data_IF_740627414660
#
_entry.id   IF_740627414660
#
_cell.length_a   1.000
_cell.length_b   1.000
_cell.length_c   1.000
_cell.angle_alpha   90.00
_cell.angle_beta   90.00
_cell.angle_gamma   90.00
#
_symmetry.space_group_name_H-M   'P 1'
#
loop_
_entity.id
_entity.type
_entity.pdbx_description
1 polymer ?
#
# COMPACT_ATOMS: atom_id res chain seq x y z
N UNK A 1 13.28 -14.17 4.70
CA UNK A 1 13.32 -13.68 3.16
C UNK A 1 14.57 -14.13 2.07
N UNK A 2 13.87 -13.39 1.18
CA UNK A 2 14.69 -13.63 0.38
C UNK A 2 14.21 -13.70 -1.38
N UNK A 3 14.09 -14.70 -2.49
CA UNK A 3 13.90 -13.91 -3.25
C UNK A 3 12.06 -14.09 -3.68
N UNK A 4 11.90 -14.17 -3.00
CA UNK A 4 10.16 -14.67 -2.65
C UNK A 4 9.42 -13.42 -2.02
N UNK A 5 10.63 -12.12 -0.83
CA UNK A 5 9.80 -11.14 -0.72
C UNK A 5 9.49 -10.51 -1.94
N UNK A 6 8.73 -9.30 -1.53
CA UNK A 6 7.98 -7.99 -2.19
C UNK A 6 9.29 -7.24 -2.95
N UNK A 7 10.23 -7.05 -1.73
CA UNK A 7 11.51 -6.25 -2.47
C UNK A 7 12.49 -6.86 -2.62
N UNK A 8 12.52 -8.06 -3.80
CA UNK A 8 13.92 -9.45 -4.10
C UNK A 8 15.42 -8.23 -4.04
N UNK A 9 15.25 -7.11 -4.31
CA UNK A 9 16.39 -6.19 -3.92
C UNK A 9 16.98 -6.69 -2.39
N UNK A 10 16.08 -7.46 -1.79
CA UNK A 10 17.07 -7.47 -0.68
C UNK A 10 17.21 -8.79 -0.17
N UNK A 11 17.96 -9.35 -1.20
CA UNK A 11 17.83 -11.06 -1.30
C UNK A 11 18.89 -11.43 -0.35
N UNK A 12 19.94 -10.78 -0.20
CA UNK A 12 20.92 -11.29 0.93
C UNK A 12 20.44 -11.47 2.51
N UNK A 13 19.27 -10.71 3.14
CA UNK A 13 18.54 -10.95 4.05
C UNK A 13 18.30 -11.71 4.96
N UNK A 14 17.27 -12.34 3.39
CA UNK A 14 17.02 -13.74 4.26
C UNK A 14 18.34 -14.95 4.30
N UNK A 15 19.58 -14.81 3.48
CA UNK A 15 20.64 -15.91 4.27
C UNK A 15 20.72 -16.30 5.52
N UNK A 16 20.94 -17.33 5.64
CA UNK A 16 21.03 -17.90 7.01
C UNK A 16 19.63 -17.76 8.19
N UNK A 17 18.40 -18.29 7.67
CA UNK A 17 17.30 -17.94 8.16
C UNK A 17 16.77 -16.85 8.52
N UNK A 18 17.20 -15.32 7.72
CA UNK A 18 16.54 -14.24 7.68
C UNK A 18 15.20 -14.19 7.33
N UNK A 19 14.36 -13.43 8.06
CA UNK A 19 12.34 -12.69 8.16
C UNK A 19 12.17 -11.87 7.69
N UNK A 20 11.70 -11.84 7.13
CA UNK A 20 10.52 -10.44 6.47
C UNK A 20 9.13 -10.58 7.49
N UNK A 21 9.37 -8.98 8.09
CA UNK A 21 7.99 -8.85 8.90
C UNK A 21 7.08 -8.28 7.66
N UNK A 22 6.98 -7.58 7.11
CA UNK A 22 6.17 -7.59 5.89
C UNK A 22 5.56 -9.09 5.49
N UNK A 23 6.35 -9.50 5.19
CA UNK A 23 6.08 -11.23 4.27
C UNK A 23 4.97 -11.49 5.32
N UNK A 24 5.33 -11.65 6.61
CA UNK A 24 4.53 -12.08 7.98
C UNK A 24 2.81 -11.07 7.64
N UNK A 25 2.47 -9.70 7.88
CA UNK A 25 1.64 -8.79 7.53
C UNK A 25 1.35 -10.01 6.05
N UNK A 26 1.55 -10.04 4.87
CA UNK A 26 1.06 -10.16 3.65
C UNK A 26 0.07 -11.55 4.00
N UNK A 27 1.42 -12.32 5.30
CA UNK A 27 0.55 -14.01 4.85
C UNK A 27 -1.00 -13.86 5.92
N UNK A 28 -1.03 -13.33 7.45
CA UNK A 28 -1.60 -12.97 7.66
C UNK A 28 -2.99 -12.66 7.25
N UNK A 29 -3.16 -11.53 6.19
CA UNK A 29 -4.16 -10.99 5.15
C UNK A 29 -4.65 -12.83 4.17
N UNK A 30 -3.46 -12.97 3.79
CA UNK A 30 -3.84 -14.44 2.94
C UNK A 30 -4.30 -15.26 4.05
N UNK A 31 -4.19 -15.76 4.92
CA UNK A 31 -4.51 -16.78 6.14
C UNK A 31 -5.94 -16.33 6.33
N UNK A 32 -6.52 -15.16 6.58
CA UNK A 32 -7.83 -14.47 6.87
C UNK A 32 -8.57 -14.94 5.73
N UNK A 33 -8.61 -14.62 3.97
CA UNK A 33 -8.73 -14.98 3.36
C UNK A 33 -9.12 -15.97 3.10
N UNK A 34 -8.31 -17.06 3.18
CA UNK A 34 -8.43 -18.32 3.47
C UNK A 34 -9.18 -19.13 4.16
N UNK A 35 -9.47 -18.47 5.10
CA UNK A 35 -10.27 -18.73 6.67
C UNK A 35 -11.48 -18.48 5.73
N UNK A 36 -12.19 -17.44 5.30
CA UNK A 36 -13.42 -16.87 4.43
C UNK A 36 -13.71 -18.22 3.00
N UNK A 37 -12.44 -18.50 2.22
CA UNK A 37 -12.52 -19.66 1.35
C UNK A 37 -12.94 -21.08 2.36
N UNK A 38 -12.64 -21.14 3.13
CA UNK A 38 -13.07 -22.74 3.74
C UNK A 38 -14.01 -22.73 4.22
N UNK A 39 -14.86 -21.64 4.76
CA UNK A 39 -15.94 -21.32 5.02
C UNK A 39 -16.66 -21.41 4.23
N UNK A 40 -16.95 -20.73 2.71
CA UNK A 40 -17.97 -20.95 1.87
C UNK A 40 -17.45 -22.56 1.11
N UNK A 41 -16.32 -23.33 1.29
CA UNK A 41 -16.36 -24.34 0.83
C UNK A 41 -16.94 -25.28 1.42
N UNK A 42 -16.91 -25.18 3.11
CA UNK A 42 -17.60 -25.67 3.83
C UNK A 42 -16.22 -27.03 4.51
N UNK A 43 -15.09 -26.19 4.27
CA UNK A 43 -13.87 -26.57 4.73
C UNK A 43 -13.57 -26.61 6.33
N UNK A 44 -14.12 -27.08 7.29
CA UNK A 44 -14.44 -26.47 8.41
C UNK A 44 -13.03 -26.67 9.02
N UNK A 45 -12.51 -27.57 8.64
CA UNK A 45 -11.03 -28.45 9.43
C UNK A 45 -10.09 -27.42 9.02
N UNK A 46 -9.99 -27.27 7.82
CA UNK A 46 -9.21 -26.21 7.31
C UNK A 46 -9.17 -24.71 7.63
N UNK A 47 -10.66 -24.12 7.77
CA UNK A 47 -10.51 -22.94 8.79
C UNK A 47 -10.14 -22.85 9.85
N UNK A 48 -10.07 -23.90 10.98
CA UNK A 48 -10.03 -23.39 12.12
C UNK A 48 -8.27 -24.02 12.26
N UNK A 49 -7.35 -24.48 11.47
CA UNK A 49 -5.94 -25.08 11.00
C UNK A 49 -5.72 -23.26 10.27
N UNK A 50 -6.53 -22.42 9.68
CA UNK A 50 -6.01 -21.46 8.95
C UNK A 50 -5.63 -20.30 9.95
N UNK A 51 -7.01 -20.24 10.95
CA UNK A 51 -7.38 -19.06 12.35
C UNK A 51 -6.50 -19.37 13.40
N UNK A 52 -6.25 -20.71 13.38
CA UNK A 52 -4.89 -20.73 14.34
C UNK A 52 -3.69 -20.45 14.00
N UNK A 53 -3.21 -20.64 12.47
CA UNK A 53 -1.89 -19.79 12.07
C UNK A 53 -1.93 -18.39 12.26
N UNK A 54 -3.29 -18.00 12.28
CA UNK A 54 -3.40 -16.60 11.90
C UNK A 54 -3.31 -15.74 12.91
N UNK A 55 -3.68 -16.67 14.06
CA UNK A 55 -3.65 -16.04 15.66
C UNK A 55 -1.73 -15.94 16.00
N UNK A 56 -1.33 -17.20 15.70
CA UNK A 56 -0.09 -17.52 16.41
C UNK A 56 0.54 -16.44 15.24
N UNK A 57 0.73 -16.09 14.30
CA UNK A 57 1.74 -15.71 13.26
C UNK A 57 1.37 -13.95 13.70
N UNK A 58 0.09 -13.13 13.84
CA UNK A 58 -0.22 -12.09 14.27
C UNK A 58 0.86 -11.64 15.61
N UNK A 59 0.39 -12.70 16.56
CA UNK A 59 1.12 -12.38 18.03
C UNK A 59 2.94 -12.73 17.48
N UNK A 60 3.30 -12.98 17.03
CA UNK A 60 4.58 -13.02 16.81
C UNK A 60 4.87 -11.55 15.32
N UNK A 61 4.16 -11.23 15.10
CA UNK A 61 4.62 -10.20 13.99
C UNK A 61 4.23 -8.84 14.83
N UNK A 62 3.50 -8.74 15.90
CA UNK A 62 3.23 -7.70 16.80
C UNK A 62 4.95 -7.92 17.65
N UNK A 63 4.52 -8.84 18.20
CA UNK A 63 6.10 -8.80 19.41
C UNK A 63 7.27 -8.40 19.02
N UNK A 64 7.44 -9.20 18.05
CA UNK A 64 9.30 -9.10 17.43
C UNK A 64 9.24 -7.75 16.15
N UNK A 65 8.10 -7.78 15.15
CA UNK A 65 8.20 -6.60 14.60
C UNK A 65 8.12 -5.35 15.04
N UNK A 66 7.43 -5.00 16.26
CA UNK A 66 7.05 -3.59 16.97
C UNK A 66 8.75 -3.17 17.11
N UNK A 67 8.90 -1.65 16.29
CA UNK A 67 10.09 -1.09 17.60
C UNK A 67 10.08 0.00 18.25
N UNK A 68 8.60 0.35 18.78
CA UNK A 68 8.63 1.36 19.67
C UNK A 68 7.68 2.72 19.11
N UNK A 69 8.06 2.41 17.79
CA UNK A 69 7.35 3.87 16.87
C UNK A 69 6.64 3.53 15.70
N UNK A 70 7.87 2.39 15.36
CA UNK A 70 6.88 2.00 13.75
C UNK A 70 7.42 0.35 13.92
N UNK A 71 6.84 -0.23 12.65
CA UNK A 71 7.30 -1.90 12.65
C UNK A 71 8.62 -1.84 11.84
N UNK A 72 9.62 -3.11 12.13
CA UNK A 72 10.54 -3.10 11.33
C UNK A 72 10.06 -4.23 10.16
N UNK A 73 11.83 -3.74 9.68
CA UNK A 73 11.27 -4.43 7.79
C UNK A 73 11.42 -6.05 7.71
N UNK A 74 12.34 -6.51 8.57
CA UNK A 74 13.06 -7.53 8.44
C UNK A 74 13.96 -7.84 9.47
N UNK A 75 14.62 -9.30 9.58
CA UNK A 75 15.29 -9.69 10.31
C UNK A 75 16.73 -10.74 9.55
N UNK A 76 18.32 -9.63 9.83
CA UNK A 76 18.80 -10.89 9.28
C UNK A 76 19.26 -12.21 9.92
N UNK A 77 20.19 -13.48 9.78
CA UNK A 77 20.31 -14.77 9.52
C UNK A 77 21.14 -14.30 10.63
N UNK A 78 21.93 -12.83 11.46
CA UNK A 78 22.58 -12.89 12.76
C UNK A 78 21.25 -12.59 13.66
N UNK A 79 20.21 -12.20 13.43
CA UNK A 79 19.06 -11.62 14.42
C UNK A 79 19.10 -10.27 14.13
N UNK A 80 20.18 -9.62 13.70
CA UNK A 80 20.23 -8.10 13.70
C UNK A 80 18.57 -7.59 12.94
N UNK A 81 18.06 -6.45 13.43
CA UNK A 81 17.04 -6.19 12.78
C UNK A 81 17.44 -5.17 11.64
N UNK A 82 16.58 -4.97 10.90
CA UNK A 82 16.32 -4.22 9.29
C UNK A 82 15.24 -3.57 9.43
N UNK A 83 15.09 -1.85 9.61
CA UNK A 83 13.99 -1.18 9.73
C UNK A 83 13.83 -0.52 11.32
N UNK A 84 14.57 -0.78 11.16
CA UNK A 84 14.99 -0.31 13.18
C UNK A 84 15.39 1.18 13.19
N UNK A 85 14.91 1.71 14.68
CA UNK A 85 15.58 2.94 15.20
C UNK A 85 16.91 2.96 15.45
N UNK A 86 17.67 4.09 14.57
CA UNK A 86 19.32 3.48 14.96
C UNK A 86 20.13 3.08 13.41
N UNK A 87 19.11 2.47 12.80
CA UNK A 87 20.09 1.72 11.42
C UNK A 87 20.68 2.81 10.90
N UNK A 88 21.48 3.01 10.25
CA UNK A 88 22.03 3.90 9.13
C UNK A 88 21.00 3.89 7.75
N UNK A 89 21.12 2.86 7.27
CA UNK A 89 20.26 2.65 6.09
C UNK A 89 19.13 1.67 6.51
N UNK A 90 17.92 2.43 5.74
CA UNK A 90 16.60 1.72 6.03
C UNK A 90 16.08 1.67 7.29
N UNK A 91 16.25 2.84 8.30
CA UNK A 91 15.21 3.39 9.52
C UNK A 91 14.13 2.84 9.28
N UNK A 92 13.36 3.24 8.38
CA UNK A 92 12.06 2.89 8.36
C UNK A 92 11.42 2.14 6.91
N UNK A 93 11.24 1.44 6.69
CA UNK A 93 10.48 1.12 5.59
C UNK A 93 8.78 1.02 5.21
N UNK A 94 8.20 1.78 4.60
CA UNK A 94 6.78 1.97 3.95
C UNK A 94 5.93 1.16 4.19
N UNK A 95 6.12 -0.23 3.40
CA UNK A 95 5.33 -1.33 2.93
C UNK A 95 5.23 -2.01 4.66
N UNK A 96 6.03 -1.82 5.63
CA UNK A 96 5.47 -2.68 6.53
C UNK A 96 5.00 -1.72 7.63
N UNK A 97 4.69 -0.58 7.10
CA UNK A 97 3.77 0.12 8.15
C UNK A 97 2.40 0.42 7.65
N UNK A 98 2.37 -0.08 6.22
CA UNK A 98 0.99 0.41 4.97
C UNK A 98 0.49 -1.03 5.28
N UNK A 99 1.55 -2.43 5.59
CA UNK A 99 0.68 -3.35 5.52
C UNK A 99 0.02 -3.94 7.51
N UNK A 100 0.95 -3.21 8.00
CA UNK A 100 0.44 -3.31 9.57
C UNK A 100 -1.22 -3.12 9.98
N UNK A 101 -1.19 -1.68 8.76
CA UNK A 101 -2.24 -0.87 9.24
C UNK A 101 -3.61 -2.04 8.41
N UNK A 102 -3.42 -2.14 7.08
CA UNK A 102 -4.13 -2.90 5.88
C UNK A 102 -4.75 -4.51 7.17
N UNK A 103 -3.76 -4.81 7.53
CA UNK A 103 -3.85 -6.13 8.24
C UNK A 103 -4.38 -5.62 9.91
N UNK A 104 -4.90 -4.57 10.60
CA UNK A 104 -5.07 -3.96 11.80
C UNK A 104 -4.42 -4.50 12.76
N UNK A 105 -3.12 -4.26 12.37
CA UNK A 105 -2.06 -4.01 13.36
C UNK A 105 -2.36 -3.23 14.99
N UNK A 106 -1.87 -4.00 16.07
CA UNK A 106 -2.16 -3.46 17.19
C UNK A 106 -1.28 -1.67 17.01
N UNK A 107 -0.53 -1.33 16.64
CA UNK A 107 0.39 -0.23 16.68
C UNK A 107 -0.03 0.76 15.23
N UNK A 108 -1.19 -0.04 14.51
CA UNK A 108 -1.24 0.69 13.23
C UNK A 108 -1.50 2.22 12.74
N UNK A 109 -2.22 2.83 13.98
CA UNK A 109 -2.67 4.55 13.93
C UNK A 109 -0.97 5.18 13.83
N UNK A 110 0.26 4.68 14.90
CA UNK A 110 1.64 5.25 15.24
C UNK A 110 2.03 4.39 13.97
N UNK A 111 2.46 3.79 13.42
CA UNK A 111 3.33 3.14 12.43
C UNK A 111 3.15 4.09 11.68
N UNK A 112 1.51 4.34 10.97
CA UNK A 112 1.32 5.38 9.65
C UNK A 112 1.42 6.75 9.78
N UNK A 113 1.56 7.39 11.23
CA UNK A 113 2.19 8.42 11.87
C UNK A 113 3.61 8.46 11.31
N UNK A 114 4.37 7.58 11.89
CA UNK A 114 5.59 7.31 11.88
C UNK A 114 6.30 7.28 9.99
N UNK A 115 5.02 6.52 9.26
CA UNK A 115 5.73 6.11 8.23
C UNK A 115 5.43 8.00 7.44
N UNK A 116 4.22 8.16 7.49
CA UNK A 116 3.59 10.04 6.99
C UNK A 116 4.95 10.66 7.15
N UNK A 117 5.45 10.81 8.49
CA UNK A 117 6.73 11.82 9.02
C UNK A 117 7.86 11.35 8.43
N UNK A 118 8.04 10.67 8.17
CA UNK A 118 9.43 10.10 8.27
C UNK A 118 9.76 10.03 6.18
N UNK A 119 8.96 9.64 5.70
CA UNK A 119 8.52 8.89 4.14
C UNK A 119 7.99 10.20 3.25
N UNK A 120 6.72 10.61 3.61
CA UNK A 120 6.19 11.43 2.52
C UNK A 120 6.89 12.96 2.89
N UNK A 121 7.27 13.23 1.66
CA UNK A 121 7.66 14.44 0.99
C UNK A 121 6.99 15.13 0.28
N UNK A 122 5.72 16.99 1.13
CA UNK A 122 4.91 17.15 0.57
C UNK A 122 5.63 18.29 -0.15
N UNK A 123 6.98 18.61 -0.42
CA UNK A 123 7.05 19.39 -1.77
C UNK A 123 7.19 18.84 -3.03
N UNK A 124 8.13 17.67 -2.71
CA UNK A 124 7.94 17.27 -4.08
C UNK A 124 7.16 16.00 -4.23
N UNK A 125 5.92 16.32 -3.66
CA UNK A 125 4.54 15.31 -3.49
C UNK A 125 4.90 13.68 -4.05
N UNK A 126 5.53 13.10 -3.08
CA UNK A 126 6.45 11.84 -3.44
C UNK A 126 6.32 11.01 -1.78
N UNK A 127 6.12 9.93 -1.75
CA UNK A 127 6.67 8.95 -0.91
C UNK A 127 7.52 7.66 -0.78
N UNK A 128 8.52 8.08 -0.02
CA UNK A 128 10.21 7.38 0.07
C UNK A 128 9.70 6.10 0.24
N UNK A 129 9.67 5.01 -0.21
CA UNK A 129 9.46 3.60 -0.06
C UNK A 129 10.69 2.98 1.40
N UNK A 130 12.19 3.85 1.58
CA UNK A 130 12.39 3.70 2.59
C UNK A 130 13.28 4.97 2.97
N UNK A 131 13.94 4.99 4.13
CA UNK A 131 14.95 6.11 4.34
C UNK A 131 15.83 5.60 5.42
N UNK A 132 16.66 5.90 6.04
CA UNK A 132 17.87 6.68 4.54
C UNK A 132 18.10 5.66 3.58
N UNK A 133 18.60 5.55 2.30
CA UNK A 133 18.88 5.17 1.41
C UNK A 133 20.58 4.15 1.80
N UNK A 134 20.16 3.31 1.17
CA UNK A 134 21.91 2.12 0.84
C UNK A 134 22.59 3.03 0.55
N UNK A 135 24.06 2.60 0.79
CA UNK A 135 25.20 3.23 0.21
C UNK A 135 26.08 2.63 0.33
N UNK A 136 26.24 1.89 0.87
CA UNK A 136 27.48 0.98 0.96
C UNK A 136 27.64 0.66 2.46
N UNK A 137 27.49 1.38 3.01
CA UNK A 137 27.55 1.58 4.76
C UNK A 137 27.37 0.69 5.78
N UNK A 138 26.13 -0.10 5.34
CA UNK A 138 25.53 -1.31 5.71
C UNK A 138 26.31 -1.99 6.38
N UNK A 139 26.12 -1.75 7.71
CA UNK A 139 26.96 -3.10 8.73
C UNK A 139 26.47 -4.75 8.35
N UNK A 140 25.40 -5.24 7.59
CA UNK A 140 25.37 -6.25 6.74
C UNK A 140 24.72 -6.15 5.34
N UNK A 141 25.09 -6.57 4.35
CA UNK A 141 24.45 -6.41 3.12
C UNK A 141 23.27 -6.63 2.70
N UNK A 142 22.14 -6.03 2.33
CA UNK A 142 21.23 -6.17 2.45
C UNK A 142 20.55 -7.17 0.86
N UNK A 143 21.67 -7.07 -0.28
CA UNK A 143 21.36 -7.15 -1.20
C UNK A 143 21.60 -6.31 -2.18
N UNK A 144 21.36 -6.87 -3.63
CA UNK A 144 21.54 -5.68 -4.71
C UNK A 144 20.80 -4.80 -4.88
N UNK A 145 19.69 -4.12 -3.58
CA UNK A 145 19.40 -3.17 -3.64
C UNK A 145 19.96 -1.54 -3.67
N UNK A 146 21.16 -2.04 -2.61
CA UNK A 146 22.58 -0.99 -2.33
C UNK A 146 23.16 -1.17 -3.83
N UNK A 147 23.44 -1.74 -4.77
CA UNK A 147 23.98 -1.27 -5.88
C UNK A 147 23.15 -0.64 -7.03
N UNK A 148 21.68 -0.12 -6.72
CA UNK A 148 20.83 1.24 -6.68
C UNK A 148 21.37 2.25 -6.29
N UNK A 149 21.82 3.53 -7.39
CA UNK A 149 21.76 4.87 -6.70
C UNK A 149 21.36 5.26 -5.98
N UNK A 150 21.35 6.02 -4.61
CA UNK A 150 20.44 6.35 -3.39
C UNK A 150 19.11 7.48 -3.98
N UNK A 151 18.04 7.15 -3.85
CA UNK A 151 16.96 7.75 -4.22
C UNK A 151 16.53 7.26 -5.41
N UNK A 152 16.74 6.47 -6.24
CA UNK A 152 16.71 5.55 -7.27
C UNK A 152 15.81 4.37 -6.70
N UNK A 153 14.45 4.05 -7.59
CA UNK A 153 13.66 2.53 -7.44
C UNK A 153 13.66 1.90 -5.95
N UNK A 154 13.81 1.03 -5.69
CA UNK A 154 13.57 0.82 -4.21
C UNK A 154 14.77 1.11 -3.09
N UNK A 155 15.65 1.96 -3.73
CA UNK A 155 17.03 2.47 -2.62
C UNK A 155 16.28 3.39 -2.61
N UNK A 156 15.74 3.73 -1.56
CA UNK A 156 14.84 5.29 -1.07
C UNK A 156 14.28 6.34 -1.97
N UNK A 157 13.90 5.87 -3.63
CA UNK A 157 13.14 6.47 -4.11
C UNK A 157 11.67 6.12 -3.87
N UNK A 158 11.00 6.91 -4.22
CA UNK A 158 8.80 6.32 -4.27
C UNK A 158 9.11 5.13 -5.63
N UNK A 159 8.92 3.86 -4.51
CA UNK A 159 8.34 2.82 -5.33
C UNK A 159 6.95 2.99 -5.67
N UNK A 160 6.27 3.26 -7.18
CA UNK A 160 4.74 3.56 -6.74
C UNK A 160 3.81 2.71 -6.33
N UNK A 161 4.39 0.75 -6.70
CA UNK A 161 3.43 -0.07 -5.91
C UNK A 161 3.02 -0.46 -4.35
N UNK A 162 4.52 0.26 -3.51
CA UNK A 162 4.78 0.22 -2.21
C UNK A 162 3.99 1.48 -1.95
N UNK A 163 4.45 2.72 -2.58
CA UNK A 163 3.02 4.13 -2.27
C UNK A 163 1.51 3.64 -2.27
N UNK A 164 1.57 3.25 -2.72
CA UNK A 164 -0.06 2.70 -3.49
C UNK A 164 -0.94 2.13 -2.04
N UNK A 165 0.23 0.93 -1.35
CA UNK A 165 -0.22 1.14 -0.19
C UNK A 165 -0.16 1.78 1.15
N UNK A 166 0.35 2.62 0.85
CA UNK A 166 0.48 4.05 1.94
C UNK A 166 -1.05 4.53 1.58
N UNK A 167 -1.55 5.10 1.03
CA UNK A 167 -2.83 5.39 0.41
C UNK A 167 -4.15 4.46 1.38
N UNK A 168 -4.25 3.12 0.72
CA UNK A 168 -4.87 2.45 1.56
C UNK A 168 -4.69 2.30 3.04
N UNK A 169 -3.57 2.01 3.43
CA UNK A 169 -3.49 1.77 5.13
C UNK A 169 -3.88 3.57 5.82
N UNK A 170 -4.14 4.81 5.06
CA UNK A 170 -4.82 5.76 5.40
C UNK A 170 -6.03 5.04 5.39
N UNK A 171 -6.61 5.01 4.00
CA UNK A 171 -8.52 4.91 4.42
C UNK A 171 -8.48 3.84 5.24
N UNK A 172 -7.57 3.15 5.72
CA UNK A 172 -8.21 1.62 6.29
C UNK A 172 -8.21 2.27 8.04
N UNK A 173 -7.75 2.83 8.02
CA UNK A 173 -7.26 3.95 9.17
C UNK A 173 -8.80 5.04 9.32
N UNK A 174 -8.92 5.31 8.82
CA UNK A 174 -10.12 6.61 8.06
C UNK A 174 -9.54 7.79 8.30
N UNK A 175 -8.25 8.06 8.02
CA UNK A 175 -7.64 9.42 7.03
C UNK A 175 -7.88 9.41 5.83
N UNK A 176 -9.09 9.76 5.76
CA UNK A 176 -9.25 9.87 4.52
C UNK A 176 -8.63 11.67 3.65
N UNK A 177 -8.50 12.55 4.49
CA UNK A 177 -7.73 13.71 4.11
C UNK A 177 -6.21 13.73 3.93
N UNK A 178 -5.49 12.54 4.50
CA UNK A 178 -3.92 11.98 4.25
C UNK A 178 -4.03 10.99 2.65
N UNK A 179 -5.39 10.35 2.75
CA UNK A 179 -5.29 9.33 1.85
C UNK A 179 -5.18 9.96 0.46
N UNK A 180 -5.89 11.24 -0.26
CA UNK A 180 -6.41 12.16 -0.44
C UNK A 180 -5.13 12.99 -1.24
N UNK A 181 -4.27 13.37 -0.02
CA UNK A 181 -3.43 13.70 -0.11
C UNK A 181 -1.95 13.25 -0.87
N UNK A 182 -1.82 12.05 -0.43
CA UNK A 182 -1.01 10.61 -1.17
C UNK A 182 -1.67 10.33 -2.15
N UNK A 183 -2.51 10.19 -2.31
CA UNK A 183 -3.42 9.84 -4.24
C UNK A 183 -3.09 10.41 -4.85
N UNK A 184 -3.38 12.13 -4.62
CA UNK A 184 -2.47 13.91 -5.79
C UNK A 184 -1.28 13.62 -5.60
N UNK A 185 -0.29 13.12 -4.94
CA UNK A 185 0.58 13.08 -4.91
C UNK A 185 1.47 11.99 -5.83
N UNK A 186 0.64 10.94 -5.83
CA UNK A 186 0.73 9.55 -6.39
C UNK A 186 0.13 9.25 -8.28
N UNK A 187 -0.45 11.04 -8.24
CA UNK A 187 -1.10 11.15 -9.26
C UNK A 187 0.11 11.53 -10.58
N UNK A 188 0.40 11.07 -11.82
CA UNK A 188 0.73 11.60 -12.58
C UNK A 188 0.91 12.88 -13.25
N UNK A 189 -0.64 13.42 -13.36
CA UNK A 189 -1.38 14.59 -13.94
C UNK A 189 -0.94 15.72 -13.33
N UNK A 190 -0.67 15.30 -11.55
CA UNK A 190 -0.57 16.77 -11.40
C UNK A 190 1.24 16.92 -10.96
N UNK A 191 1.88 16.25 -11.78
CA UNK A 191 3.29 16.48 -12.00
C UNK A 191 3.24 17.19 -13.06
N UNK A 192 2.80 17.25 -14.07
CA UNK A 192 2.88 17.76 -15.23
C UNK A 192 2.02 18.68 -15.67
N UNK A 193 1.36 19.52 -14.61
CA UNK A 193 0.29 20.53 -14.83
C UNK A 193 0.92 22.19 -15.27
N UNK A 194 2.30 22.01 -15.39
CA UNK A 194 3.35 22.98 -15.88
C UNK A 194 4.46 22.60 -16.68
N UNK A 195 4.48 23.29 -17.53
CA UNK A 195 5.72 23.10 -18.37
C UNK A 195 7.27 22.89 -17.44
N UNK A 196 7.11 23.62 -16.51
CA UNK A 196 8.36 23.31 -15.45
C UNK A 196 8.14 22.32 -14.46
N UNK A 197 6.45 21.64 -14.42
CA UNK A 197 6.98 20.15 -13.35
C UNK A 197 7.08 19.73 -14.56
N UNK A 198 6.22 19.39 -16.22
CA UNK A 198 6.57 18.21 -16.68
C UNK A 198 8.09 17.98 -17.30
N UNK A 199 8.65 19.51 -17.27
CA UNK A 199 9.82 19.34 -17.24
C UNK A 199 10.94 18.51 -16.61
N UNK A 200 10.75 18.44 -15.33
CA UNK A 200 11.06 18.05 -13.91
C UNK A 200 10.98 16.40 -14.03
N UNK A 201 9.46 16.22 -14.33
CA UNK A 201 8.79 14.73 -13.82
C UNK A 201 9.45 13.95 -14.98
N UNK A 202 9.04 14.46 -16.34
CA UNK A 202 9.83 13.57 -17.19
C UNK A 202 8.84 12.52 -17.95
N UNK A 203 7.83 12.12 -17.25
CA UNK A 203 7.03 10.81 -17.74
C UNK A 203 5.51 11.87 -18.00
N UNK A 204 5.59 9.94 -18.74
CA UNK A 204 3.77 10.66 -19.23
C UNK A 204 2.75 11.10 -17.97
N UNK A 205 1.79 12.11 -18.08
CA UNK A 205 0.71 12.06 -17.12
C UNK A 205 -0.48 11.49 -17.28
N UNK A 206 -0.23 10.42 -18.48
CA UNK A 206 -1.17 9.77 -18.43
C UNK A 206 -1.19 7.81 -18.17
N UNK A 207 0.44 7.85 -17.94
CA UNK A 207 0.83 6.72 -17.39
C UNK A 207 1.54 6.74 -16.07
N UNK A 208 0.83 5.79 -15.04
CA UNK A 208 1.40 5.76 -13.57
C UNK A 208 3.11 5.31 -13.69
N UNK A 209 4.12 6.24 -13.33
CA UNK A 209 5.36 5.68 -13.14
C UNK A 209 5.45 4.40 -12.21
N UNK A 210 6.25 3.82 -12.63
CA UNK A 210 7.00 2.74 -11.83
C UNK A 210 7.62 3.11 -10.43
N UNK A 211 8.66 4.35 -10.76
CA UNK A 211 9.32 4.60 -9.53
C UNK A 211 9.27 6.08 -10.09
N UNK A 212 9.38 6.93 -8.98
CA UNK A 212 9.83 8.56 -8.88
C UNK A 212 11.13 9.34 -7.80
N UNK A 213 11.63 9.69 -8.24
CA UNK A 213 13.19 9.74 -8.33
C UNK A 213 13.19 10.39 -6.50
N UNK A 214 13.73 10.73 -5.52
CA UNK A 214 14.47 11.44 -4.60
C UNK A 214 15.71 11.88 -4.58
N UNK A 215 16.22 12.46 -3.52
CA UNK A 215 17.76 13.07 -3.85
C UNK A 215 18.07 14.26 -4.62
N UNK A 216 18.82 14.52 -5.71
CA UNK A 216 19.47 14.46 -6.34
C UNK A 216 18.65 14.72 -7.74
N UNK A 217 18.18 13.99 -8.02
CA UNK A 217 17.07 13.75 -9.38
C UNK A 217 15.43 14.15 -8.66
N UNK A 218 14.97 14.43 -7.23
CA UNK A 218 14.02 14.12 -6.66
C UNK A 218 12.83 14.86 -7.80
N UNK A 219 11.48 14.00 -7.87
CA UNK A 219 9.71 14.64 -8.75
C UNK A 219 10.34 13.92 -10.11
N UNK A 220 11.26 13.33 -10.39
CA UNK A 220 11.42 12.66 -12.18
C UNK A 220 11.03 10.93 -11.96
N UNK A 221 10.42 11.33 -12.76
CA UNK A 221 9.63 9.60 -13.11
C UNK A 221 10.72 8.71 -13.59
N UNK A 222 10.67 7.54 -12.98
CA UNK A 222 12.01 6.48 -13.47
C UNK A 222 11.03 5.96 -15.18
N UNK A 223 10.90 4.52 -14.86
CA UNK A 223 10.10 4.10 -16.24
C UNK A 223 8.73 4.15 -15.71
N UNK A 224 7.62 4.39 -17.32
CA UNK A 224 6.38 4.06 -17.41
C UNK A 224 6.01 3.01 -18.17
N UNK A 225 4.67 2.54 -18.21
CA UNK A 225 4.01 1.68 -18.53
C UNK A 225 4.41 0.11 -18.07
N UNK A 226 5.65 0.08 -17.24
CA UNK A 226 5.70 -0.76 -16.63
C UNK A 226 5.67 -1.45 -15.33
N UNK A 227 4.33 -1.25 -14.57
CA UNK A 227 4.30 -1.54 -13.44
C UNK A 227 2.76 -2.27 -12.69
N UNK A 228 2.65 -2.85 -12.10
CA UNK A 228 1.27 -3.03 -11.11
C UNK A 228 0.95 -2.35 -10.61
N UNK A 229 1.40 -1.13 -10.09
CA UNK A 229 0.52 -0.09 -9.41
C UNK A 229 -0.44 0.61 -10.03
N UNK A 230 -0.28 0.68 -11.25
CA UNK A 230 -1.56 1.26 -12.04
C UNK A 230 -3.40 0.70 -11.46
N UNK A 231 -2.75 -0.42 -11.11
CA UNK A 231 -4.44 -1.60 -11.01
C UNK A 231 -4.22 -1.77 -9.72
N UNK A 232 -3.46 -1.46 -8.80
CA UNK A 232 -3.55 -1.22 -7.60
C UNK A 232 -4.06 0.55 -6.72
N UNK A 233 -3.43 1.26 -7.91
CA UNK A 233 -3.72 2.43 -7.43
C UNK A 233 -5.32 2.77 -8.06
N UNK A 234 -6.45 2.10 -9.41
CA UNK A 234 -7.44 2.28 -9.22
C UNK A 234 -8.72 1.35 -8.34
N UNK A 235 -7.92 -0.08 -8.02
CA UNK A 235 -9.03 -0.54 -7.05
C UNK A 235 -8.83 0.37 -5.79
N UNK A 236 -7.75 0.94 -5.31
CA UNK A 236 -8.10 1.74 -4.28
C UNK A 236 -8.77 2.55 -3.83
N UNK A 237 -8.38 3.25 -5.29
CA UNK A 237 -9.58 4.44 -5.82
C UNK A 237 -10.76 4.40 -5.17
N UNK A 238 -11.02 3.09 -5.88
CA UNK A 238 -12.67 2.69 -6.31
C UNK A 238 -13.19 1.85 -4.92
N UNK A 239 -12.36 0.75 -4.47
CA UNK A 239 -12.89 0.64 -3.19
C UNK A 239 -12.60 0.82 -2.16
N UNK A 240 -11.91 1.71 -1.65
CA UNK A 240 -10.91 2.05 -0.45
C UNK A 240 -11.49 3.70 -0.24
N UNK A 241 -11.05 4.38 -1.15
CA UNK A 241 -11.19 5.83 -1.25
C UNK A 241 -12.73 6.23 -1.65
N UNK A 242 -13.12 5.61 -2.89
CA UNK A 242 -14.69 5.94 -2.98
C UNK A 242 -15.72 4.80 -2.23
N UNK A 243 -15.47 3.86 -1.60
CA UNK A 243 -15.56 2.64 -0.58
C UNK A 243 -16.66 2.19 -1.68
N UNK A 244 -16.32 1.73 -2.66
CA UNK A 244 -17.49 1.13 -3.81
C UNK A 244 -16.90 -0.31 -3.68
N UNK A 245 -17.38 -1.30 -3.02
CA UNK A 245 -17.22 -2.50 -2.77
C UNK A 245 -18.18 -3.59 -3.44
N UNK A 246 -18.12 -4.41 -3.97
CA UNK A 246 -18.34 -5.09 -5.06
C UNK A 246 -18.73 -6.51 -3.91
N UNK A 247 -19.76 -7.02 -3.17
CA UNK A 247 -20.35 -8.37 -2.63
C UNK A 247 -21.01 -8.98 -3.26
N UNK A 248 -20.78 -10.19 -4.05
CA UNK A 248 -21.77 -10.80 -4.78
C UNK A 248 -22.75 -9.81 -6.01
N UNK A 249 -23.98 -9.91 -6.08
CA UNK A 249 -24.78 -9.15 -6.49
C UNK A 249 -25.44 -8.02 -5.96
N UNK A 250 -24.71 -7.48 -5.13
CA UNK A 250 -24.46 -6.26 -4.13
C UNK A 250 -23.23 -4.97 -4.35
N UNK A 251 -23.10 -3.68 -4.83
CA UNK A 251 -22.45 -3.00 -3.87
C UNK A 251 -22.38 -2.24 -2.47
N UNK A 252 -21.45 -2.66 -1.45
CA UNK A 252 -21.64 -2.16 -0.58
C UNK A 252 -20.77 -0.46 -0.58
N UNK A 253 -21.27 0.22 -0.12
CA UNK A 253 -20.98 1.77 -0.14
C UNK A 253 -20.50 2.25 1.26
N UNK A 254 -19.10 2.69 1.72
CA UNK A 254 -18.79 3.07 2.67
C UNK A 254 -16.99 3.70 2.19
N UNK A 255 -17.60 5.32 1.85
CA UNK A 255 -16.02 5.89 1.17
C UNK A 255 -15.14 6.27 2.47
N UNK A 256 -14.44 6.37 2.42
CA UNK A 256 -13.26 7.47 3.20
C UNK A 256 -12.73 8.84 3.00
N UNK A 257 -13.02 9.39 1.66
CA UNK A 257 -12.52 10.24 1.03
C UNK A 257 -14.10 11.74 1.71
N UNK A 258 -13.20 12.97 2.20
CA UNK A 258 -14.43 13.25 2.49
C UNK A 258 -15.15 14.26 1.43
N UNK A 259 -15.28 13.65 0.57
CA UNK A 259 -16.10 14.58 -0.30
C UNK A 259 -17.11 15.27 -0.32
N UNK A 260 -18.29 15.96 -0.60
CA UNK A 260 -19.75 16.66 -0.15
C UNK A 260 -20.43 15.49 -1.24
N UNK A 261 -20.05 15.89 -2.34
CA UNK A 261 -20.47 15.22 -3.62
C UNK A 261 -20.36 14.83 -4.36
N UNK A 262 -20.12 13.31 -5.24
CA UNK A 262 -19.96 12.65 -6.51
C UNK A 262 -20.48 11.73 -6.85
N UNK A 263 -20.46 11.31 -8.34
CA UNK A 263 -21.04 10.07 -9.16
C UNK A 263 -20.37 9.54 -9.53
N UNK A 264 -20.66 8.55 -9.06
CA UNK A 264 -20.26 7.23 -10.15
C UNK A 264 -21.00 6.28 -10.92
N UNK A 265 -20.89 6.54 -12.21
CA UNK A 265 -21.12 5.27 -13.33
C UNK A 265 -20.54 4.21 -12.74
N UNK A 266 -21.45 2.99 -12.42
CA UNK A 266 -20.79 1.51 -12.46
C UNK A 266 -21.83 0.99 -13.10
N UNK A 267 -21.08 -0.26 -14.13
CA UNK A 267 -21.86 -1.11 -15.00
C UNK A 267 -21.35 -2.55 -14.26
N UNK A 268 -22.70 -3.14 -14.19
CA UNK A 268 -22.88 -4.82 -13.99
C UNK A 268 -23.69 -5.54 -14.88
N UNK A 269 -22.86 -6.30 -16.09
CA UNK A 269 -23.22 -6.61 -17.25
C UNK A 269 -23.97 -5.36 -18.23
N UNK A 270 -24.81 -5.79 -18.66
CA UNK A 270 -25.50 -4.90 -19.69
C UNK A 270 -26.10 -3.70 -18.84
N UNK A 271 -26.69 -3.70 -17.58
CA UNK A 271 -26.84 -2.89 -16.42
C UNK A 271 -26.05 -1.05 -16.15
N UNK A 272 -26.47 -0.56 -15.79
CA UNK A 272 -25.61 0.90 -15.77
C UNK A 272 -26.13 1.24 -14.06
N UNK A 273 -25.45 1.90 -13.15
CA UNK A 273 -25.67 2.33 -11.89
C UNK A 273 -25.50 3.71 -11.97
N UNK A 274 -26.19 4.62 -11.54
CA UNK A 274 -25.54 6.09 -11.44
C UNK A 274 -26.11 6.38 -9.90
N UNK A 275 -24.83 6.33 -8.81
CA UNK A 275 -24.72 6.13 -7.42
C UNK A 275 -24.21 7.87 -7.65
N UNK A 276 -25.69 8.81 -6.69
CA UNK A 276 -24.57 9.79 -6.19
C UNK A 276 -24.91 9.56 -4.57
N UNK A 277 -23.38 10.03 -4.67
CA UNK A 277 -22.80 9.89 -3.24
C UNK A 277 -22.04 11.07 -2.48
N UNK A 278 -21.62 10.70 -1.54
CA UNK A 278 -20.72 11.80 -0.61
C UNK A 278 -20.14 11.39 0.08
N UNK A 279 -18.64 11.68 0.98
CA UNK A 279 -18.00 11.23 2.34
C UNK A 279 -18.69 10.36 3.06
N UNK A 280 -20.03 10.72 3.30
CA UNK A 280 -21.08 10.49 4.41
C UNK A 280 -21.97 9.16 3.99
N UNK A 281 -22.02 8.75 2.53
CA UNK A 281 -23.33 7.88 2.25
C UNK A 281 -22.64 6.42 2.62
N UNK A 282 -23.39 5.60 3.26
CA UNK A 282 -23.25 4.25 4.01
C UNK A 282 -24.35 3.74 3.29
N UNK A 283 -24.16 2.27 2.86
CA UNK A 283 -25.26 1.74 2.66
C UNK A 283 -24.89 0.35 2.11
N UNK A 284 -25.99 -0.41 0.87
CA UNK A 284 -25.83 -1.20 0.45
C UNK A 284 -26.69 -1.39 -0.77
N UNK A 285 -26.50 -1.59 -2.24
CA UNK A 285 -27.10 -1.12 -3.10
C UNK A 285 -26.93 -2.69 -4.24
N UNK A 286 -28.16 -3.48 -4.42
CA UNK A 286 -28.45 -4.51 -4.78
C UNK A 286 -28.53 -4.40 -6.21
N UNK A 287 -27.49 -5.15 -7.10
CA UNK A 287 -27.63 -5.02 -8.22
C UNK A 287 -28.42 -6.37 -9.36
N UNK A 288 -29.15 -6.06 -10.64
CA UNK A 288 -29.73 -7.14 -10.92
C UNK A 288 -28.63 -6.79 -12.78
N UNK A 289 -28.79 -7.13 -13.73
CA UNK A 289 -28.42 -7.37 -14.79
C UNK A 289 -29.58 -7.31 -16.05
N UNK A 290 -30.41 -6.01 -15.75
CA UNK A 290 -31.74 -6.07 -16.63
C UNK A 290 -31.80 -5.31 -17.66
N UNK A 291 -30.67 -4.74 -18.18
CA UNK A 291 -30.38 -3.84 -19.07
C UNK A 291 -30.96 -2.53 -19.25
N UNK A 292 -30.84 -1.94 -18.06
CA UNK A 292 -31.74 -0.51 -17.79
C UNK A 292 -30.22 0.18 -16.99
N UNK A 293 -31.04 1.37 -16.60
CA UNK A 293 -30.01 2.33 -16.61
C UNK A 293 -31.05 2.99 -14.92
N UNK A 294 -30.21 2.33 -13.53
CA UNK A 294 -30.61 2.76 -12.31
C UNK A 294 -29.78 3.99 -11.86
N UNK A 295 -30.51 4.96 -10.95
CA UNK A 295 -30.38 6.58 -10.74
C UNK A 295 -30.82 6.17 -9.12
N UNK A 296 -29.23 6.08 -8.57
CA UNK A 296 -29.65 6.20 -7.02
C UNK A 296 -28.93 6.88 -6.26
N UNK A 297 -29.34 7.16 -5.09
CA UNK A 297 -28.90 8.17 -3.80
C UNK A 297 -28.98 7.71 -3.02
N UNK A 298 -27.68 7.72 -2.87
CA UNK A 298 -26.97 6.54 -1.13
C UNK A 298 -27.17 7.74 0.02
N UNK A 299 -27.78 7.68 0.98
CA UNK A 299 -26.97 8.86 1.80
C UNK A 299 -26.24 7.96 3.36
#
# INVERSE_FOLDING_TARGET
MGGGDWNDGMDEVGHDGGESVWLGWFLLDVLDKMCCLAEICRKKADGKRFAEKARKLRHCVEQAGWDGAWYRRAYYGSGEPLGAKGNVACEIDCISQAWAAICGGEHADEAVNSMLSMLYDDQEGMIKLLTPPFTGQSWQRPGYIEDYVPGVRENGGQYTHGAVWAVQACCKLGMGEKALALFDALNPINHALTRAQAAKYKGEPYAVAGDVYSGLNAGRAGWTWYTGAAAWLYKICLEDMLGIRREKDALRIAPTVPFEEYTVKYRYGEAVYILHLSGKSRGTVKMEDDKMTHEITVG
#
